data_IF_138015040923
#
_entry.id   IF_138015040923
#
_cell.length_a   1.000
_cell.length_b   1.000
_cell.length_c   1.000
_cell.angle_alpha   90.00
_cell.angle_beta   90.00
_cell.angle_gamma   90.00
#
_symmetry.space_group_name_H-M   'P 1'
#
loop_
_entity.id
_entity.type
_entity.pdbx_description
1 polymer ?
#
# COMPACT_ATOMS: atom_id res chain seq x y z
N UNK A 1 -2.84 7.25 1.35
CA UNK A 1 -3.87 7.22 0.44
C UNK A 1 -3.02 6.93 -1.35
N UNK A 2 -2.91 5.93 -1.80
CA UNK A 2 -2.67 5.77 -3.17
C UNK A 2 -3.95 5.57 -4.12
N UNK A 3 -4.03 6.19 -5.03
CA UNK A 3 -5.02 6.13 -5.85
C UNK A 3 -4.75 6.81 -7.58
N UNK A 4 -5.71 5.84 -8.52
CA UNK A 4 -5.28 6.43 -9.78
C UNK A 4 -6.07 8.01 -10.02
N UNK A 5 -5.65 8.79 -10.66
CA UNK A 5 -6.04 10.31 -10.73
C UNK A 5 -6.68 10.07 -12.34
N UNK A 6 -7.64 11.03 -11.82
CA UNK A 6 -8.59 11.36 -13.13
C UNK A 6 -9.88 11.60 -12.80
N UNK A 7 -10.87 12.65 -13.78
CA UNK A 7 -12.04 12.80 -13.37
C UNK A 7 -12.60 11.83 -14.20
N UNK A 8 -14.05 11.34 -13.70
CA UNK A 8 -15.18 10.28 -13.98
C UNK A 8 -14.58 9.28 -13.86
N UNK A 9 -13.23 9.01 -13.14
CA UNK A 9 -13.17 7.59 -12.66
C UNK A 9 -13.98 6.62 -11.72
N UNK A 10 -14.91 5.64 -12.29
CA UNK A 10 -15.67 4.80 -11.24
C UNK A 10 -14.62 3.83 -10.66
N UNK A 11 -14.85 3.99 -9.32
CA UNK A 11 -14.34 2.94 -8.30
C UNK A 11 -14.98 2.10 -7.54
N UNK A 12 -14.34 0.91 -7.81
CA UNK A 12 -15.38 -0.43 -6.39
C UNK A 12 -14.27 -0.94 -6.16
N UNK A 13 -14.46 -1.39 -4.44
CA UNK A 13 -13.55 -2.02 -3.75
C UNK A 13 -14.40 -3.38 -3.52
N UNK A 14 -13.23 -4.49 -3.41
CA UNK A 14 -13.54 -5.84 -2.82
C UNK A 14 -12.50 -6.61 -2.27
N UNK A 15 -12.53 -7.37 -1.56
CA UNK A 15 -11.79 -8.67 -1.06
C UNK A 15 -10.83 -9.06 -2.49
N UNK A 16 -9.83 -9.06 -2.48
CA UNK A 16 -9.20 -10.75 -3.46
C UNK A 16 -9.92 -11.92 -2.92
N UNK A 17 -11.06 -12.89 -3.52
CA UNK A 17 -11.83 -13.69 -2.59
C UNK A 17 -10.95 -15.00 -2.20
N UNK A 18 -11.51 -14.95 -0.97
CA UNK A 18 -11.19 -16.38 0.08
C UNK A 18 -9.80 -15.44 0.93
N UNK A 19 -9.34 -14.20 0.63
CA UNK A 19 -8.43 -13.40 1.32
C UNK A 19 -8.93 -12.47 2.22
N UNK A 20 -7.69 -11.79 2.85
CA UNK A 20 -7.40 -9.79 3.49
C UNK A 20 -6.81 -9.39 2.81
N UNK A 21 -6.87 -9.41 1.55
CA UNK A 21 -6.17 -8.73 0.78
C UNK A 21 -6.97 -7.83 -0.07
N UNK A 22 -7.27 -6.47 0.11
CA UNK A 22 -7.83 -5.49 -0.73
C UNK A 22 -7.68 -5.11 -1.90
N UNK A 23 -8.36 -5.28 -3.19
CA UNK A 23 -8.37 -4.51 -4.08
C UNK A 23 -9.29 -3.31 -4.55
N UNK A 24 -9.15 -2.12 -4.84
CA UNK A 24 -9.52 -0.97 -5.26
C UNK A 24 -9.17 -0.88 -6.78
N UNK A 25 -10.72 -1.36 -7.65
CA UNK A 25 -10.11 -1.21 -9.02
C UNK A 25 -10.78 0.40 -9.21
N UNK A 26 -10.06 0.60 -10.36
CA UNK A 26 -10.47 2.60 -10.77
C UNK A 26 -10.90 1.92 -12.50
N UNK A 27 -12.07 2.25 -13.20
CA UNK A 27 -12.17 2.32 -14.29
C UNK A 27 -12.65 3.59 -14.82
N UNK A 28 -12.20 4.29 -16.44
CA UNK A 28 -12.09 5.61 -17.00
C UNK A 28 -12.57 4.41 -18.29
N UNK A 29 -12.74 5.21 -19.02
CA UNK A 29 -13.30 5.36 -20.66
C UNK A 29 -12.30 4.64 -21.12
N UNK A 30 -10.71 4.83 -21.31
CA UNK A 30 -9.89 4.11 -21.77
C UNK A 30 -8.60 3.77 -21.21
N UNK A 31 -9.03 3.33 -19.56
CA UNK A 31 -8.19 3.28 -18.69
C UNK A 31 -9.30 2.01 -17.54
N UNK A 32 -8.17 1.30 -17.00
CA UNK A 32 -8.16 0.36 -15.72
C UNK A 32 -6.83 0.61 -14.66
N UNK A 33 -7.07 0.65 -13.44
CA UNK A 33 -6.05 0.73 -12.72
C UNK A 33 -6.11 -0.16 -11.28
N UNK A 34 -5.63 -0.94 -11.13
CA UNK A 34 -6.02 -1.61 -9.47
C UNK A 34 -5.04 -0.98 -8.17
N UNK A 35 -5.32 -0.96 -6.96
CA UNK A 35 -4.64 -0.71 -6.00
C UNK A 35 -5.00 -1.61 -5.32
N UNK A 36 -3.99 -2.72 -4.46
CA UNK A 36 -3.85 -3.88 -3.83
C UNK A 36 -3.00 -3.11 -2.77
N UNK A 37 -4.13 -3.19 -1.72
CA UNK A 37 -3.28 -3.27 0.08
C UNK A 37 -3.35 -4.76 0.76
N UNK A 38 -2.55 -4.79 1.00
CA UNK A 38 -1.74 -5.95 2.58
C UNK A 38 -1.11 -5.97 3.45
N UNK A 39 -0.55 -7.06 4.58
CA UNK A 39 -0.19 -6.98 5.64
C UNK A 39 0.58 -8.10 5.18
N UNK A 40 1.77 -8.34 5.11
CA UNK A 40 2.60 -9.61 5.25
C UNK A 40 2.51 -10.35 6.87
N UNK A 41 2.60 -11.56 6.13
CA UNK A 41 2.28 -12.25 7.78
C UNK A 41 3.87 -12.95 8.66
N UNK A 42 4.87 -12.06 8.15
CA UNK A 42 6.44 -12.46 8.32
C UNK A 42 6.26 -11.60 10.21
N UNK A 43 5.39 -11.17 10.50
CA UNK A 43 5.56 -10.66 11.76
C UNK A 43 6.19 -8.71 11.55
N UNK A 44 6.68 -8.27 10.94
CA UNK A 44 7.06 -7.27 10.61
C UNK A 44 6.12 -5.68 10.83
N UNK A 45 4.52 -6.45 10.72
CA UNK A 45 3.92 -5.17 10.95
C UNK A 45 3.67 -4.08 9.65
N UNK A 46 4.02 -4.38 8.67
CA UNK A 46 4.09 -3.74 7.55
C UNK A 46 3.20 -3.53 6.81
N UNK A 47 2.70 -2.59 6.12
CA UNK A 47 1.46 -2.77 5.22
C UNK A 47 2.27 -1.90 3.76
N UNK A 48 1.84 -3.32 2.77
CA UNK A 48 1.93 -3.10 1.64
C UNK A 48 0.90 -2.44 0.59
N UNK A 49 0.98 -1.40 -0.50
CA UNK A 49 0.67 -1.05 -1.33
C UNK A 49 1.04 -0.90 -2.56
N UNK A 50 0.40 -1.40 -3.75
CA UNK A 50 0.63 -1.98 -5.43
C UNK A 50 -0.36 -0.93 -6.06
N UNK A 51 0.76 -0.28 -6.81
CA UNK A 51 -0.58 -0.17 -7.91
C UNK A 51 -0.16 -0.31 -9.06
N UNK A 52 -1.30 -0.55 -10.04
CA UNK A 52 -0.53 -1.38 -11.50
C UNK A 52 -2.00 -0.65 -12.09
N UNK A 53 -1.26 -0.36 -13.72
CA UNK A 53 -2.05 0.30 -14.62
C UNK A 53 -2.31 -1.20 -15.99
N UNK A 54 -4.04 -1.43 -15.65
CA UNK A 54 -4.11 -2.48 -16.07
C UNK A 54 -4.27 -2.45 -17.25
N UNK A 55 -5.17 -1.36 -17.99
CA UNK A 55 -4.87 -1.36 -19.45
C UNK A 55 -4.94 0.63 -19.17
N UNK A 56 -4.53 1.11 -20.61
CA UNK A 56 -3.90 2.24 -21.02
C UNK A 56 -2.89 2.71 -19.85
N UNK A 57 -2.84 3.76 -19.69
CA UNK A 57 -1.54 4.76 -19.31
C UNK A 57 -2.41 5.34 -17.89
N UNK A 58 -1.84 5.45 -16.80
CA UNK A 58 -2.47 5.89 -15.51
C UNK A 58 -1.67 6.79 -14.79
N UNK A 59 -2.22 7.84 -14.52
CA UNK A 59 -1.52 9.08 -13.73
C UNK A 59 -2.58 8.08 -12.16
N UNK A 60 -1.02 8.23 -11.02
CA UNK A 60 -1.67 8.10 -9.62
C UNK A 60 -1.02 9.36 -8.78
N UNK A 61 -1.58 9.32 -7.93
CA UNK A 61 -0.92 10.19 -6.53
C UNK A 61 -1.27 9.38 -5.38
N UNK A 62 -0.06 9.74 -4.80
CA UNK A 62 0.45 9.06 -3.18
C UNK A 62 -0.01 10.34 -2.00
N UNK A 63 -0.08 10.41 -0.94
CA UNK A 63 -0.18 11.31 0.14
C UNK A 63 -0.18 10.15 1.82
N UNK A 64 0.75 10.18 1.82
CA UNK A 64 1.04 9.42 3.15
C UNK A 64 1.22 10.54 4.53
N UNK A 65 0.60 10.83 5.49
CA UNK A 65 0.24 11.49 6.51
C UNK A 65 0.22 10.63 7.36
N UNK A 66 0.68 10.39 8.41
CA UNK A 66 0.53 9.65 9.53
C UNK A 66 0.13 10.25 10.45
N UNK A 67 -0.58 9.79 11.29
CA UNK A 67 -0.92 10.43 12.57
C UNK A 67 -0.39 9.62 13.99
N UNK A 68 0.44 9.88 14.45
CA UNK A 68 0.54 9.09 15.37
C UNK A 68 0.01 9.90 16.82
N UNK A 69 0.05 9.18 17.82
CA UNK A 69 -1.11 9.03 19.17
C UNK A 69 -2.71 9.31 18.81
N UNK A 70 -3.38 9.20 18.18
CA UNK A 70 -4.84 9.33 17.49
C UNK A 70 -4.88 11.09 16.74
N UNK A 71 -3.78 11.37 16.64
CA UNK A 71 -3.63 12.82 15.91
C UNK A 71 -3.25 14.03 17.13
N UNK A 72 -3.04 13.40 17.89
CA UNK A 72 -2.37 14.64 19.76
C UNK A 72 -1.49 15.41 19.44
N UNK A 73 -0.09 15.10 18.67
CA UNK A 73 0.96 15.47 18.60
C UNK A 73 0.84 15.76 16.72
N UNK A 74 1.91 16.79 16.74
CA UNK A 74 2.42 16.68 15.59
C UNK A 74 3.39 15.98 14.94
N UNK A 75 3.55 15.26 13.47
CA UNK A 75 4.39 14.66 12.96
C UNK A 75 5.48 15.44 12.23
N UNK A 76 6.68 15.05 11.93
CA UNK A 76 7.84 15.38 11.16
C UNK A 76 8.20 14.45 10.11
N UNK A 77 8.48 15.02 9.34
CA UNK A 77 9.17 13.94 7.93
C UNK A 77 10.06 14.21 7.53
N UNK A 78 10.93 13.56 6.96
CA UNK A 78 12.35 13.33 6.60
C UNK A 78 12.44 12.64 5.74
N UNK A 79 13.29 13.16 4.57
CA UNK A 79 13.94 12.39 3.75
C UNK A 79 14.90 10.90 3.88
N UNK A 80 14.79 9.86 3.63
CA UNK A 80 15.78 9.31 3.79
C UNK A 80 16.36 8.38 2.93
N UNK A 81 16.94 7.83 2.75
CA UNK A 81 17.35 6.65 1.73
C UNK A 81 16.68 5.18 1.14
N UNK A 82 15.51 6.19 -0.03
CA UNK A 82 14.67 5.24 -0.22
C UNK A 82 13.41 5.56 -0.13
N UNK A 83 12.90 6.71 0.58
CA UNK A 83 11.51 6.74 1.78
C UNK A 83 11.82 7.79 2.02
N UNK A 84 10.47 8.05 2.89
CA UNK A 84 10.40 9.16 4.28
C UNK A 84 10.14 8.35 5.52
N UNK A 85 11.13 9.28 6.71
CA UNK A 85 10.98 9.25 8.10
C UNK A 85 9.40 9.80 8.65
N UNK A 86 8.67 9.23 9.26
CA UNK A 86 7.39 10.28 9.95
C UNK A 86 8.10 9.80 11.80
N UNK A 87 7.74 10.71 12.39
CA UNK A 87 8.06 10.80 14.16
C UNK A 87 6.96 11.89 14.37
N UNK A 88 6.82 11.47 15.68
CA UNK A 88 6.50 12.40 16.62
C UNK A 88 7.26 12.93 17.92
N UNK A 89 8.63 12.14 17.74
CA UNK A 89 9.55 12.66 18.91
C UNK A 89 10.22 11.12 19.72
N UNK A 90 8.35 10.46 19.66
CA UNK A 90 8.80 9.50 20.46
C UNK A 90 8.72 7.86 19.67
N UNK A 91 7.80 8.57 18.96
CA UNK A 91 7.47 6.93 17.78
C UNK A 91 8.03 7.81 16.39
N UNK A 92 8.02 6.04 15.82
CA UNK A 92 8.66 6.47 13.82
C UNK A 92 8.21 5.57 13.02
N UNK A 93 7.44 5.49 12.04
CA UNK A 93 7.13 5.03 11.41
C UNK A 93 8.03 5.12 9.69
N UNK A 94 8.38 4.53 8.40
CA UNK A 94 9.40 4.82 7.71
C UNK A 94 8.37 4.65 6.51
N UNK A 95 8.39 5.02 5.28
CA UNK A 95 7.60 4.79 4.23
C UNK A 95 8.90 4.61 2.88
N UNK A 96 8.79 3.45 2.68
CA UNK A 96 9.54 2.92 1.55
C UNK A 96 8.81 2.97 -0.10
N UNK A 97 9.86 3.78 -0.85
CA UNK A 97 9.23 3.72 -1.32
C UNK A 97 10.13 3.96 -3.26
N UNK A 98 10.13 3.20 -4.32
CA UNK A 98 10.49 3.50 -5.91
C UNK A 98 10.01 4.56 -6.82
N UNK A 99 9.25 5.66 -6.41
CA UNK A 99 8.59 6.41 -6.81
C UNK A 99 9.39 7.73 -5.60
N UNK A 100 9.36 8.93 -6.53
CA UNK A 100 10.03 10.23 -6.39
C UNK A 100 9.27 10.48 -4.98
N UNK A 101 9.35 10.55 -4.04
CA UNK A 101 8.47 11.16 -2.76
C UNK A 101 8.91 13.47 -2.87
N UNK A 102 7.94 13.72 -2.67
CA UNK A 102 7.87 15.31 -2.22
C UNK A 102 7.68 15.12 -0.82
N UNK A 103 7.78 16.38 0.27
CA UNK A 103 7.70 16.29 1.59
C UNK A 103 7.26 18.12 1.66
N UNK A 104 5.65 17.78 2.16
CA UNK A 104 4.94 19.13 2.85
C UNK A 104 4.22 18.77 4.31
N UNK A 105 4.69 19.75 5.17
CA UNK A 105 3.41 20.03 6.35
C UNK A 105 3.25 18.25 7.23
N UNK A 106 4.46 17.62 7.02
CA UNK A 106 4.94 16.25 7.37
C UNK A 106 3.81 15.47 7.08
N UNK A 107 3.68 15.24 5.50
CA UNK A 107 3.18 14.62 4.95
C UNK A 107 3.97 14.60 3.75
N UNK A 108 4.22 12.52 2.82
CA UNK A 108 4.92 12.12 2.12
C UNK A 108 4.33 12.38 0.59
N UNK A 109 3.85 13.23 -0.49
CA UNK A 109 3.44 12.89 -1.27
C UNK A 109 4.21 12.99 -3.09
N UNK A 110 3.26 12.37 -3.72
CA UNK A 110 4.17 11.56 -4.98
C UNK A 110 3.16 11.92 -6.18
N UNK A 111 3.29 12.02 -7.31
CA UNK A 111 3.03 11.94 -8.84
C UNK A 111 3.28 11.00 -9.75
N UNK A 112 3.05 10.45 -10.40
CA UNK A 112 3.64 8.99 -11.20
C UNK A 112 2.53 8.67 -12.17
N UNK A 113 3.03 8.55 -13.50
CA UNK A 113 3.00 8.31 -14.62
C UNK A 113 2.71 6.39 -14.29
N UNK A 114 2.25 5.46 -14.71
CA UNK A 114 2.45 4.13 -14.55
C UNK A 114 1.79 3.70 -16.17
N UNK A 115 2.92 3.45 -17.12
CA UNK A 115 2.39 2.39 -18.90
C UNK A 115 1.19 1.68 -18.28
N UNK A 116 0.86 0.94 -19.23
CA UNK A 116 0.36 -0.08 -19.33
C UNK A 116 1.11 -1.30 -19.44
N UNK A 117 0.68 -2.17 -18.06
CA UNK A 117 1.29 -3.17 -17.01
C UNK A 117 2.57 -2.90 -16.64
N UNK A 118 2.77 -2.15 -16.19
CA UNK A 118 3.75 -1.36 -15.28
C UNK A 118 3.26 -1.32 -13.77
N UNK A 119 3.88 -1.64 -12.62
CA UNK A 119 3.23 -1.39 -11.56
C UNK A 119 3.91 -0.67 -10.74
N UNK A 120 4.06 -0.19 -9.14
CA UNK A 120 4.54 0.49 -8.67
C UNK A 120 4.29 0.55 -7.09
N UNK A 121 4.94 0.55 -6.30
CA UNK A 121 4.23 -0.22 -4.89
C UNK A 121 4.79 0.93 -3.63
N UNK A 122 4.27 0.72 -2.48
CA UNK A 122 4.81 1.76 -1.26
C UNK A 122 4.65 0.97 -0.29
N UNK A 123 5.72 0.83 0.93
CA UNK A 123 5.44 -0.51 2.15
C UNK A 123 5.67 0.78 3.10
N UNK A 124 4.95 1.00 4.28
CA UNK A 124 4.84 1.52 5.54
C UNK A 124 5.10 0.49 6.64
N UNK A 125 6.21 0.80 7.17
CA UNK A 125 7.31 0.48 7.92
C UNK A 125 6.65 0.60 9.43
N UNK A 126 6.64 -0.28 10.36
CA UNK A 126 6.51 0.34 11.62
C UNK A 126 8.38 0.01 12.11
N UNK A 127 9.27 0.23 11.36
CA UNK A 127 10.89 -0.36 11.41
C UNK A 127 11.47 0.54 11.94
N UNK A 128 12.93 0.18 12.26
CA UNK A 128 13.75 0.55 13.04
C UNK A 128 14.64 1.23 12.27
N UNK A 129 15.77 1.91 12.16
CA UNK A 129 16.38 3.30 10.87
C UNK A 129 17.35 2.12 10.41
N UNK A 130 17.31 0.62 10.83
CA UNK A 130 18.97 -0.03 10.92
C UNK A 130 18.28 -1.24 9.78
N UNK A 131 16.94 -1.05 9.50
CA UNK A 131 16.01 -2.45 8.88
C UNK A 131 16.34 -1.98 7.46
N UNK A 132 16.81 -3.62 6.48
CA UNK A 132 17.30 -3.45 5.15
C UNK A 132 16.06 -2.98 4.32
N UNK A 133 16.19 -1.72 3.27
CA UNK A 133 15.38 -1.19 2.32
C UNK A 133 14.70 -2.82 2.05
N UNK A 134 13.24 -2.39 1.69
CA UNK A 134 12.79 -3.07 1.20
C UNK A 134 12.58 -3.29 -0.78
N UNK A 135 12.31 -4.37 -1.33
CA UNK A 135 12.67 -4.39 -2.88
C UNK A 135 11.63 -5.36 -3.35
N UNK A 136 11.81 -4.98 -4.66
CA UNK A 136 10.27 -5.45 -5.53
C UNK A 136 10.30 -6.75 -5.19
N UNK A 137 11.32 -7.78 -5.25
CA UNK A 137 11.36 -8.93 -4.66
C UNK A 137 10.68 -9.56 -3.21
N UNK A 138 10.83 -8.99 -2.32
CA UNK A 138 9.80 -8.65 -1.28
C UNK A 138 8.46 -8.52 -1.52
N UNK A 139 8.31 -7.80 -1.82
CA UNK A 139 6.79 -7.45 -2.54
C UNK A 139 5.83 -8.28 -3.70
N UNK A 140 6.64 -9.23 -4.43
CA UNK A 140 6.16 -10.07 -5.15
C UNK A 140 6.11 -11.19 -4.25
N UNK A 141 7.25 -11.75 -3.81
CA UNK A 141 6.80 -13.19 -2.24
C UNK A 141 6.14 -12.91 -1.26
N UNK A 142 5.59 -11.67 -0.80
CA UNK A 142 4.97 -11.26 0.63
C UNK A 142 3.25 -11.14 -0.31
N UNK A 143 3.54 -10.51 -1.06
CA UNK A 143 1.89 -10.94 -1.97
C UNK A 143 1.31 -12.20 -1.88
N UNK A 144 2.26 -12.93 -2.67
CA UNK A 144 1.82 -14.32 -2.62
C UNK A 144 1.55 -15.08 -1.45
N UNK A 145 3.08 -15.16 -0.78
CA UNK A 145 2.78 -15.74 0.41
C UNK A 145 1.76 -15.53 1.34
N UNK A 146 1.14 -14.00 1.57
CA UNK A 146 -0.13 -13.41 2.04
C UNK A 146 -1.41 -14.51 1.33
N UNK A 147 -1.40 -14.66 0.30
CA UNK A 147 -2.76 -14.96 -0.76
C UNK A 147 -3.05 -16.81 -0.54
N UNK A 148 -1.63 -17.14 -0.19
CA UNK A 148 -1.14 -18.65 -0.50
C UNK A 148 -1.88 -18.48 1.48
N UNK A 149 -1.36 -18.28 2.40
CA UNK A 149 -2.15 -18.50 3.85
C UNK A 149 -3.29 -18.30 3.96
N UNK A 150 -4.34 -17.08 3.34
CA UNK A 150 -5.54 -17.19 3.72
C UNK A 150 -6.25 -18.02 2.73
N UNK A 151 -5.92 -18.39 1.48
CA UNK A 151 -6.70 -19.42 1.13
C UNK A 151 -6.73 -21.07 2.03
N UNK A 152 -5.59 -21.50 1.96
CA UNK A 152 -4.83 -21.97 3.34
C UNK A 152 -5.77 -22.03 4.29
N UNK A 153 -6.05 -20.61 5.31
CA UNK A 153 -6.77 -20.34 6.53
C UNK A 153 -8.65 -20.66 6.07
N UNK A 154 -8.52 -20.18 4.63
CA UNK A 154 -9.95 -20.72 4.61
C UNK A 154 -10.51 -22.02 4.41
N UNK A 155 -9.48 -22.42 3.49
CA UNK A 155 -10.11 -23.77 3.30
C UNK A 155 -10.06 -24.85 4.88
N UNK A 156 -8.91 -24.77 5.51
CA UNK A 156 -8.83 -25.34 7.05
C UNK A 156 -9.88 -24.81 8.18
N UNK A 157 -10.88 -23.86 7.73
CA UNK A 157 -11.15 -23.15 8.07
C UNK A 157 -12.62 -24.17 8.63
N UNK A 158 -13.23 -24.94 9.39
CA UNK A 158 -14.25 -25.32 9.75
C UNK A 158 -15.48 -24.29 10.28
N UNK A 159 -16.17 -23.57 9.48
CA UNK A 159 -17.16 -22.25 9.90
C UNK A 159 -18.30 -23.18 10.39
N UNK A 160 -18.76 -22.93 11.63
CA UNK A 160 -20.53 -23.14 12.54
C UNK A 160 -21.26 -22.86 11.33
N UNK A 161 -22.12 -24.19 10.70
CA UNK A 161 -23.36 -23.61 10.00
C UNK A 161 -24.77 -23.20 10.73
N UNK A 162 -24.36 -22.34 11.51
CA UNK A 162 -25.64 -21.63 12.72
C UNK A 162 -25.55 -20.53 12.03
N UNK A 163 -24.94 -19.70 11.59
CA UNK A 163 -25.59 -18.04 11.54
C UNK A 163 -26.20 -18.37 9.57
N UNK A 164 -27.23 -18.38 9.62
CA UNK A 164 -27.91 -17.45 7.99
C UNK A 164 -28.47 -16.69 8.55
#
# INVERSE_FOLDING_TARGET
KLHAAGDGLRSRQLYLPDTNILITRFQGDESVAEVSDFMPLDGSGRIVRRAKAIQGDVDFTLSCAPRFDYGRGTTSAEAIPYGVKFSDGERQLFLYSRVELGISEGTAEARFRLKEGEHAFVVLCPGRADAPPIDAGYVSRSFVETSDFWHNWVANGRYPSRWR
#
